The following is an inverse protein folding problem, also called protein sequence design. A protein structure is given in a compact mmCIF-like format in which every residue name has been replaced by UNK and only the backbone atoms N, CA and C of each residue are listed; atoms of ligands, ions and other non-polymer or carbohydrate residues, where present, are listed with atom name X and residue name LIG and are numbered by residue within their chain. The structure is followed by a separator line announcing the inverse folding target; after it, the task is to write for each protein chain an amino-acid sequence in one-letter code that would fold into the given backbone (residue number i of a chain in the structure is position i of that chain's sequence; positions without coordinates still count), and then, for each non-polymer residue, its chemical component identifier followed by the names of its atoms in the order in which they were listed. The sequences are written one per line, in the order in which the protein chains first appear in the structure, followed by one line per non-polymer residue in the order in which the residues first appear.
data_IF_315263896900
#
_entry.id   IF_315263896900
#
_cell.length_a   1.000
_cell.length_b   1.000
_cell.length_c   1.000
_cell.angle_alpha   90.00
_cell.angle_beta   90.00
_cell.angle_gamma   90.00
#
_symmetry.space_group_name_H-M   'P 1'
#
loop_
_entity.id
_entity.type
_entity.pdbx_description
1 polymer ?
#
# COMPACT_ATOMS: atom_id res chain seq x y z
N UNK A 1 -26.73 40.16 -9.54
CA UNK A 1 -27.77 38.81 -9.12
C UNK A 1 -26.62 38.00 -8.40
N UNK A 2 -26.29 37.97 -7.25
CA UNK A 2 -25.38 37.23 -6.27
C UNK A 2 -25.65 35.72 -6.21
N UNK A 3 -25.04 35.26 -6.99
CA UNK A 3 -25.16 33.48 -6.62
C UNK A 3 -24.64 33.01 -4.69
N UNK A 4 -25.17 32.17 -4.59
CA UNK A 4 -24.71 32.39 -2.83
C UNK A 4 -23.29 31.13 -3.21
N UNK A 5 -22.42 30.93 -1.43
CA UNK A 5 -21.53 31.11 -1.73
C UNK A 5 -21.43 29.28 -1.90
N UNK A 6 -21.34 28.27 -2.94
CA UNK A 6 -21.12 26.96 -2.64
C UNK A 6 -19.91 26.59 -1.70
N UNK A 7 -19.32 26.48 -1.14
CA UNK A 7 -18.69 26.48 -0.46
C UNK A 7 -18.90 25.67 0.81
N UNK A 8 -20.02 25.92 1.61
CA UNK A 8 -20.19 24.68 2.50
C UNK A 8 -20.24 22.99 2.62
N UNK A 9 -21.18 23.16 1.51
CA UNK A 9 -21.32 21.46 1.38
C UNK A 9 -20.00 20.67 0.89
N UNK A 10 -19.23 21.67 0.07
CA UNK A 10 -18.15 20.85 -0.33
C UNK A 10 -17.05 20.57 1.02
N UNK A 11 -16.98 21.47 1.37
CA UNK A 11 -15.97 21.59 2.69
C UNK A 11 -16.51 20.71 3.58
N UNK A 12 -17.37 19.77 4.17
CA UNK A 12 -18.35 19.00 4.59
C UNK A 12 -18.02 17.64 3.81
N UNK A 13 -18.16 17.33 2.61
CA UNK A 13 -18.17 16.62 1.62
C UNK A 13 -16.51 16.01 1.85
N UNK A 14 -15.51 16.80 1.86
CA UNK A 14 -14.02 16.61 1.91
C UNK A 14 -13.18 16.23 3.26
N UNK A 15 -13.92 16.64 4.66
CA UNK A 15 -13.52 16.22 5.47
C UNK A 15 -14.51 14.98 5.75
N UNK A 16 -15.28 14.48 5.42
CA UNK A 16 -16.41 13.01 5.14
C UNK A 16 -15.29 12.35 4.99
N UNK A 17 -14.46 12.57 3.82
CA UNK A 17 -14.08 11.40 2.92
C UNK A 17 -12.36 10.97 3.54
N UNK A 18 -11.70 12.29 3.84
CA UNK A 18 -10.88 12.40 4.97
C UNK A 18 -11.13 11.17 5.84
N UNK A 19 -11.98 11.65 6.91
CA UNK A 19 -12.85 10.47 8.02
C UNK A 19 -12.94 9.10 7.65
N UNK A 20 -13.23 8.91 6.70
CA UNK A 20 -13.56 7.80 5.88
C UNK A 20 -12.22 6.86 5.71
N UNK A 21 -11.21 7.40 5.15
CA UNK A 21 -10.36 6.80 4.56
C UNK A 21 -9.17 6.60 5.45
N UNK A 22 -9.36 7.40 6.80
CA UNK A 22 -8.16 7.05 8.02
C UNK A 22 -9.05 6.16 8.62
N UNK A 23 -10.32 6.10 8.80
CA UNK A 23 -11.26 4.86 9.86
C UNK A 23 -10.49 3.56 8.83
N UNK A 24 -11.21 3.59 7.23
CA UNK A 24 -10.73 2.49 6.55
C UNK A 24 -9.51 2.13 6.65
N UNK A 25 -8.03 2.92 6.75
CA UNK A 25 -6.69 2.46 6.97
C UNK A 25 -6.44 2.15 8.20
N UNK A 26 -7.44 2.86 9.54
CA UNK A 26 -7.06 2.43 10.30
C UNK A 26 -7.26 0.88 10.98
N UNK A 27 -8.56 0.59 10.90
CA UNK A 27 -9.16 -0.58 10.47
C UNK A 27 -8.05 -1.75 9.48
N UNK A 28 -7.83 -1.73 8.59
CA UNK A 28 -6.75 -2.12 7.88
C UNK A 28 -5.70 -2.68 8.80
N UNK A 29 -5.32 -1.21 9.55
CA UNK A 29 -4.17 -1.49 10.25
C UNK A 29 -3.70 -2.07 11.24
N UNK A 30 -5.20 -2.43 11.79
CA UNK A 30 -5.29 -2.92 13.09
C UNK A 30 -5.30 -4.26 12.89
N UNK A 31 -5.40 -5.23 11.63
CA UNK A 31 -5.77 -6.70 10.85
C UNK A 31 -3.78 -7.06 10.57
N UNK A 32 -3.51 -5.87 10.25
CA UNK A 32 -1.85 -6.43 10.23
C UNK A 32 -1.13 -7.21 10.71
N UNK A 33 -0.87 -6.93 11.80
CA UNK A 33 -0.56 -7.65 12.96
C UNK A 33 -0.95 -8.74 13.59
N UNK A 34 -2.09 -8.86 13.29
CA UNK A 34 -2.57 -9.99 14.11
C UNK A 34 -3.30 -11.04 12.94
N UNK A 35 -4.07 -11.14 12.06
CA UNK A 35 -4.24 -12.10 10.71
C UNK A 35 -3.05 -13.18 11.25
N UNK A 36 -1.41 -12.86 10.28
CA UNK A 36 -0.77 -13.78 10.73
C UNK A 36 -0.74 -14.42 12.22
N UNK A 37 -1.27 -13.79 13.43
CA UNK A 37 -1.39 -14.78 14.56
C UNK A 37 -2.04 -15.95 14.55
N UNK A 38 -3.08 -15.22 13.75
CA UNK A 38 -4.54 -15.95 13.89
C UNK A 38 -4.20 -17.40 12.74
N UNK A 39 -3.74 -17.27 11.43
CA UNK A 39 -3.55 -18.42 10.69
C UNK A 39 -2.09 -19.12 11.48
N UNK A 40 -1.17 -18.48 11.96
CA UNK A 40 -0.56 -19.00 12.92
C UNK A 40 -0.79 -20.64 14.11
N UNK A 41 -1.95 -19.98 14.59
CA UNK A 41 -2.90 -20.72 15.56
C UNK A 41 -3.67 -21.90 14.99
N UNK A 42 -4.07 -21.23 13.88
CA UNK A 42 -4.89 -22.76 12.88
C UNK A 42 -3.56 -23.59 12.64
N UNK A 43 -2.55 -23.11 12.10
CA UNK A 43 -1.71 -23.94 11.62
C UNK A 43 -0.54 -25.10 12.51
N UNK A 44 -1.52 -24.81 13.95
CA UNK A 44 -1.32 -25.77 14.76
C UNK A 44 0.77 -25.00 15.64
N UNK A 45 0.66 -23.66 14.92
CA UNK A 45 1.96 -23.40 15.35
C UNK A 45 3.18 -23.18 14.35
N UNK A 46 3.05 -23.75 13.35
CA UNK A 46 3.58 -24.18 12.03
C UNK A 46 4.15 -23.62 11.24
N UNK A 47 5.12 -22.68 11.08
CA UNK A 47 5.42 -21.08 10.69
C UNK A 47 5.37 -21.40 9.32
N UNK A 48 6.03 -22.26 8.48
CA UNK A 48 6.08 -22.91 7.77
C UNK A 48 4.44 -23.03 6.88
N UNK A 49 4.06 -23.67 7.50
CA UNK A 49 2.50 -23.72 6.79
C UNK A 49 1.94 -22.24 7.00
N UNK A 50 1.65 -21.74 7.84
CA UNK A 50 0.98 -20.69 8.08
C UNK A 50 1.73 -19.57 7.35
N UNK A 51 3.45 -19.18 6.81
CA UNK A 51 3.82 -18.40 5.74
C UNK A 51 2.75 -18.94 4.27
N UNK A 52 2.91 -20.08 4.13
CA UNK A 52 1.91 -21.16 2.77
C UNK A 52 0.40 -20.48 2.71
N UNK A 53 0.10 -20.67 3.60
CA UNK A 53 -1.20 -19.68 3.88
C UNK A 53 -1.20 -18.24 3.66
N UNK A 54 -0.35 -17.64 4.49
CA UNK A 54 -0.24 -15.92 3.92
C UNK A 54 -0.06 -15.80 2.93
N UNK A 55 1.23 -16.63 1.93
CA UNK A 55 0.82 -16.20 0.53
C UNK A 55 -0.16 -16.75 -0.36
N UNK A 56 -1.05 -17.77 -0.15
CA UNK A 56 -2.21 -18.48 -0.45
C UNK A 56 -3.28 -16.57 -0.45
N UNK A 57 -3.54 -16.15 0.71
CA UNK A 57 -4.70 -15.67 1.26
C UNK A 57 -3.77 -14.01 0.78
N UNK A 58 -2.75 -13.40 0.38
CA UNK A 58 -2.33 -12.53 -0.09
C UNK A 58 -2.64 -12.43 -1.40
N UNK A 59 -1.89 -13.57 -2.36
CA UNK A 59 -1.61 -13.99 -3.73
C UNK A 59 -3.76 -13.58 -4.33
N UNK A 60 -4.59 -14.58 -3.26
CA UNK A 60 -6.03 -14.08 -3.96
C UNK A 60 -6.38 -13.08 -3.59
N UNK A 61 -6.12 -12.00 -2.43
CA UNK A 61 -6.74 -10.93 -1.81
C UNK A 61 -6.19 -10.11 -3.35
N UNK A 62 -4.89 -9.82 -3.56
CA UNK A 62 -4.20 -8.93 -4.48
C UNK A 62 -4.80 -9.29 -5.45
N UNK A 63 -4.80 -10.63 -5.81
CA UNK A 63 -5.87 -11.00 -7.35
C UNK A 63 -7.38 -10.02 -7.66
N UNK A 64 -7.82 -10.73 -6.79
CA UNK A 64 -9.23 -9.93 -6.89
C UNK A 64 -9.05 -9.07 -7.17
N UNK A 65 -8.32 -8.03 -6.26
CA UNK A 65 -8.05 -6.43 -6.13
C UNK A 65 -7.98 -6.13 -7.62
N UNK A 66 -6.49 -6.31 -8.31
CA UNK A 66 -6.13 -6.66 -9.35
C UNK A 66 -7.50 -5.88 -10.45
N UNK A 67 -8.28 -7.11 -10.52
CA UNK A 67 -9.17 -7.15 -11.90
C UNK A 67 -10.47 -6.30 -11.30
N UNK A 68 -10.92 -6.37 -9.84
CA UNK A 68 -12.01 -5.86 -9.23
C UNK A 68 -11.68 -4.06 -9.15
N UNK A 69 -10.81 -3.73 -8.86
CA UNK A 69 -10.34 -2.28 -8.82
C UNK A 69 -10.52 -1.06 -9.98
N UNK A 70 -10.15 -1.51 -10.91
CA UNK A 70 -10.85 -0.74 -12.52
C UNK A 70 -11.76 -1.12 -12.77
N UNK A 71 -13.14 -2.25 -12.05
CA UNK A 71 -14.59 -2.81 -12.27
C UNK A 71 -14.77 -1.83 -11.27
N UNK A 72 -14.65 -1.87 -9.72
CA UNK A 72 -15.21 -0.83 -9.13
C UNK A 72 -15.10 1.01 -9.21
N UNK A 73 -14.23 1.27 -9.86
CA UNK A 73 -14.09 2.42 -10.58
C UNK A 73 -15.43 2.63 -11.42
N UNK A 74 -14.98 2.17 -12.83
CA UNK A 74 -16.04 2.36 -13.65
C UNK A 74 -17.84 2.25 -13.42
N UNK A 75 -17.53 1.24 -11.97
CA UNK A 75 -19.12 0.90 -11.33
C UNK A 75 -19.85 2.31 -10.63
N UNK A 76 -18.58 3.08 -10.26
CA UNK A 76 -18.50 4.09 -9.44
C UNK A 76 -18.81 5.29 -10.32
N UNK A 77 -18.20 5.43 -11.79
CA UNK A 77 -18.49 6.39 -12.55
C UNK A 77 -19.83 6.43 -13.27
N UNK A 78 -20.73 5.26 -13.08
CA UNK A 78 -21.49 4.32 -13.51
C UNK A 78 -23.01 4.94 -12.75
N UNK A 79 -22.88 4.62 -11.51
CA UNK A 79 -23.60 4.53 -10.81
C UNK A 79 -24.05 5.83 -9.62
N UNK A 80 -22.51 6.39 -9.40
CA UNK A 80 -21.85 7.14 -8.18
C UNK A 80 -20.99 6.69 -7.35
N UNK A 81 -20.11 7.84 -7.05
CA UNK A 81 -19.06 7.25 -6.03
C UNK A 81 -19.57 6.95 -4.61
N UNK A 82 -20.70 7.05 -4.08
CA UNK A 82 -21.22 6.91 -2.80
C UNK A 82 -21.77 5.72 -2.68
N UNK A 83 -23.18 5.57 -3.49
CA UNK A 83 -22.96 4.03 -3.55
C UNK A 83 -21.84 2.49 -3.44
N UNK A 84 -20.97 3.11 -4.60
CA UNK A 84 -19.82 1.77 -4.67
C UNK A 84 -18.60 1.84 -3.20
N UNK A 85 -19.00 3.23 -2.68
CA UNK A 85 -17.68 3.23 -1.27
C UNK A 85 -18.86 2.91 -0.16
N UNK A 86 -20.24 3.16 0.17
CA UNK A 86 -21.06 2.22 0.90
C UNK A 86 -20.85 0.67 1.13
N UNK A 87 -21.54 0.30 -0.33
CA UNK A 87 -20.74 -1.09 -0.40
C UNK A 87 -19.55 -1.32 -0.30
N UNK A 88 -18.45 -1.31 -0.55
CA UNK A 88 -17.18 -1.63 -0.40
C UNK A 88 -16.84 -1.30 1.42
N UNK A 89 -17.09 -0.43 2.08
CA UNK A 89 -16.60 -0.43 3.73
C UNK A 89 -17.90 -1.30 4.25
N UNK A 90 -19.20 -1.42 3.55
CA UNK A 90 -20.21 -2.82 4.26
C UNK A 90 -19.46 -4.11 4.21
N UNK A 91 -19.48 -4.46 2.48
CA UNK A 91 -18.46 -5.67 2.49
C UNK A 91 -17.27 -5.84 3.63
N UNK A 92 -16.40 -4.41 3.42
CA UNK A 92 -15.13 -4.75 4.55
C UNK A 92 -15.62 -5.21 5.91
N UNK A 93 -16.76 -4.09 6.21
CA UNK A 93 -17.27 -4.76 7.73
C UNK A 93 -17.75 -6.25 7.80
N UNK A 94 -18.02 -6.54 6.95
CA UNK A 94 -18.73 -8.16 6.81
C UNK A 94 -17.70 -9.31 6.78
N UNK A 95 -16.54 -8.63 6.31
CA UNK A 95 -15.37 -9.76 6.09
C UNK A 95 -14.62 -9.66 7.58
N UNK A 96 -14.41 -8.40 8.20
CA UNK A 96 -13.72 -8.53 9.27
C UNK A 96 -14.80 -9.56 10.74
N UNK A 97 -15.83 -9.20 10.55
CA UNK A 97 -16.82 -9.96 11.35
C UNK A 97 -17.20 -11.25 10.93
N UNK A 98 -16.65 -12.08 9.80
CA UNK A 98 -16.92 -13.54 9.27
C UNK A 98 -15.20 -14.25 9.78
N UNK A 99 -14.05 -12.59 9.79
CA UNK A 99 -12.84 -13.62 10.25
C UNK A 99 -12.87 -13.61 11.73
N UNK A 100 -13.31 -12.86 12.68
CA UNK A 100 -13.89 -12.63 13.71
C UNK A 100 -14.54 -14.22 14.22
N UNK A 101 -15.71 -14.66 13.30
CA UNK A 101 -15.88 -15.99 13.93
C UNK A 101 -15.41 -17.14 12.99
N UNK A 102 -14.63 -16.80 12.54
CA UNK A 102 -13.54 -17.71 11.47
C UNK A 102 -13.17 -18.92 12.06
N UNK A 103 -14.15 -20.38 12.54
CA UNK A 103 -13.39 -21.86 12.56
C UNK A 103 -11.93 -22.21 12.37
N UNK A 104 -12.01 -21.98 11.22
CA UNK A 104 -10.83 -22.57 10.39
C UNK A 104 -10.09 -21.75 9.25
N UNK A 105 -9.22 -22.13 8.25
CA UNK A 105 -8.77 -21.41 7.30
C UNK A 105 -9.40 -20.90 5.83
N UNK A 106 -10.07 -21.91 5.79
CA UNK A 106 -11.73 -21.68 4.55
C UNK A 106 -11.88 -19.94 5.00
N UNK A 107 -12.58 -20.41 6.03
CA UNK A 107 -13.76 -18.78 6.11
C UNK A 107 -12.55 -17.94 6.18
N UNK A 108 -11.54 -17.88 6.75
CA UNK A 108 -10.58 -16.48 6.34
C UNK A 108 -10.08 -16.53 4.79
N UNK A 109 -9.66 -17.57 4.12
CA UNK A 109 -9.35 -17.72 2.44
C UNK A 109 -11.22 -16.41 2.21
N UNK A 110 -12.34 -17.27 2.20
CA UNK A 110 -13.39 -16.33 1.79
C UNK A 110 -13.72 -14.96 2.43
N UNK A 111 -12.98 -14.59 3.33
CA UNK A 111 -13.11 -13.68 4.06
C UNK A 111 -11.97 -12.48 3.26
N UNK A 112 -10.71 -13.26 2.85
CA UNK A 112 -9.92 -12.39 1.58
C UNK A 112 -10.53 -12.34 0.42
N UNK A 113 -11.57 -13.19 -0.21
CA UNK A 113 -12.13 -12.70 -1.12
C UNK A 113 -12.77 -11.91 -1.00
N UNK A 114 -13.72 -11.36 -0.07
CA UNK A 114 -14.86 -10.88 0.23
C UNK A 114 -13.86 -9.29 0.30
N UNK A 115 -12.41 -9.14 0.83
CA UNK A 115 -12.29 -8.11 1.30
C UNK A 115 -11.36 -7.29 -0.22
N UNK A 116 -10.87 -8.43 -1.61
CA UNK A 116 -10.70 -8.34 -2.99
C UNK A 116 -11.72 -7.75 -3.32
N UNK A 117 -12.52 -8.45 -3.27
CA UNK A 117 -14.10 -7.68 -3.73
C UNK A 117 -14.45 -6.00 -3.61
N UNK A 118 -14.27 -5.52 -2.37
CA UNK A 118 -14.48 -5.01 -1.82
C UNK A 118 -13.35 -3.23 -1.52
N UNK A 119 -12.07 -3.69 -1.66
CA UNK A 119 -11.03 -3.10 -1.70
C UNK A 119 -10.95 -1.70 -2.97
N UNK A 120 -11.97 -0.96 -2.73
CA UNK A 120 -12.03 0.02 -3.72
C UNK A 120 -12.03 1.00 -2.89
N UNK A 121 -11.05 0.85 -1.52
CA UNK A 121 -10.78 1.98 -0.87
C UNK A 121 -9.93 2.77 -1.11
N UNK A 122 -8.83 3.30 -2.32
CA UNK A 122 -7.99 4.40 -2.87
C UNK A 122 -8.95 4.60 -3.84
N UNK A 123 -9.29 4.12 -4.96
CA UNK A 123 -9.26 4.67 -5.85
C UNK A 123 -10.69 5.77 -6.37
N UNK A 124 -11.62 5.03 -5.87
CA UNK A 124 -13.29 5.73 -5.64
C UNK A 124 -13.52 6.89 -4.64
N UNK A 125 -12.79 6.76 -3.27
CA UNK A 125 -12.26 7.94 -2.90
C UNK A 125 -11.46 9.24 -3.39
N UNK A 126 -10.24 8.62 -4.16
CA UNK A 126 -9.53 9.84 -4.87
C UNK A 126 -10.39 10.85 -6.08
N UNK A 127 -11.73 9.49 -6.69
CA UNK A 127 -12.13 10.16 -7.96
C UNK A 127 -13.22 11.00 -7.16
N UNK A 128 -13.80 10.58 -5.41
CA UNK A 128 -14.84 11.90 -4.94
C UNK A 128 -14.10 12.99 -4.78
N UNK A 129 -12.89 13.15 -4.57
CA UNK A 129 -12.24 14.33 -3.72
C UNK A 129 -11.70 15.08 -5.35
N UNK A 130 -11.58 14.22 -5.98
CA UNK A 130 -11.07 15.05 -7.42
C UNK A 130 -13.02 15.97 -8.10
N UNK A 131 -13.95 15.37 -7.74
CA UNK A 131 -15.21 15.92 -7.92
C UNK A 131 -15.35 16.81 -7.10
N UNK A 132 -14.79 16.76 -5.70
CA UNK A 132 -15.08 17.80 -5.32
C UNK A 132 -14.61 18.88 -4.77
N UNK A 133 -13.53 18.82 -5.36
CA UNK A 133 -12.23 19.69 -4.78
C UNK A 133 -11.75 20.50 -6.31
N UNK A 134 -11.87 22.32 -5.93
CA UNK A 134 -11.05 22.82 -7.45
C UNK A 134 -10.00 22.53 -7.28
N UNK A 135 -9.53 22.66 -8.93
CA UNK A 135 -7.74 22.34 -9.53
C UNK A 135 -6.78 22.77 -8.51
N UNK A 136 -7.17 24.31 -8.18
CA UNK A 136 -5.99 24.60 -7.49
C UNK A 136 -5.80 23.90 -6.01
N UNK A 137 -6.70 23.76 -5.37
CA UNK A 137 -6.96 22.43 -3.97
C UNK A 137 -6.46 21.50 -3.72
N UNK A 138 -6.50 20.56 -5.34
CA UNK A 138 -5.91 19.01 -5.43
C UNK A 138 -5.14 18.41 -4.25
N UNK A 139 -4.04 19.40 -4.93
CA UNK A 139 -2.63 18.53 -4.05
C UNK A 139 -2.49 18.75 -2.71
N UNK A 140 -3.25 19.80 -2.11
CA UNK A 140 -3.24 19.88 -0.72
C UNK A 140 -4.49 18.44 -0.36
N UNK A 141 -5.25 18.19 -1.17
CA UNK A 141 -7.04 17.60 -0.49
C UNK A 141 -6.12 15.86 -0.60
N UNK A 142 -5.37 16.10 -1.55
CA UNK A 142 -4.70 14.83 -2.22
C UNK A 142 -3.36 14.34 -1.07
N UNK A 143 -2.53 15.15 -0.55
CA UNK A 143 -1.88 15.45 0.26
C UNK A 143 -2.60 15.20 2.31
N UNK A 144 -3.61 16.15 2.54
CA UNK A 144 -4.12 15.62 3.29
C UNK A 144 -4.98 14.10 3.58
N UNK A 145 -5.13 13.10 2.18
CA UNK A 145 -5.62 11.80 2.42
C UNK A 145 -4.21 10.76 2.77
N UNK A 146 -3.38 11.67 2.33
CA UNK A 146 -1.50 10.68 2.74
C UNK A 146 -1.55 10.66 4.28
N UNK A 147 -1.95 12.23 4.59
CA UNK A 147 -2.07 12.22 5.97
C UNK A 147 -3.07 11.09 6.63
N UNK A 148 -4.14 11.08 6.44
CA UNK A 148 -4.74 10.25 6.90
C UNK A 148 -4.46 8.72 7.13
N UNK A 149 -3.89 8.55 5.64
CA UNK A 149 -3.51 6.91 5.63
C UNK A 149 -2.17 7.25 6.53
N UNK A 150 -1.22 7.82 6.45
CA UNK A 150 -0.03 7.76 7.65
C UNK A 150 -0.78 7.87 9.23
N UNK A 151 -1.50 8.18 9.73
CA UNK A 151 -2.11 8.26 10.61
C UNK A 151 -2.64 6.88 11.07
N UNK A 152 -3.25 6.26 10.30
CA UNK A 152 -4.70 4.82 10.59
C UNK A 152 -3.49 4.03 10.13
N UNK A 153 -2.68 3.83 9.75
CA UNK A 153 -1.42 3.21 9.49
C UNK A 153 -0.29 3.15 10.61
N UNK A 154 -0.12 3.91 11.57
CA UNK A 154 0.68 4.14 12.95
C UNK A 154 -0.20 3.98 13.98
N UNK A 155 -1.76 4.13 14.21
CA UNK A 155 -2.44 3.61 15.26
C UNK A 155 -3.12 2.53 15.08
N UNK A 156 -2.98 1.80 13.99
CA UNK A 156 -3.92 0.56 13.55
C UNK A 156 -3.10 -0.35 13.95
N UNK A 157 -1.69 -0.43 13.59
CA UNK A 157 -1.02 -1.87 13.87
C UNK A 157 -0.89 -1.59 15.50
N UNK A 158 -0.87 -0.69 16.90
CA UNK A 158 -0.54 -0.35 17.51
C UNK A 158 -1.74 -0.48 18.07
N UNK A 159 -2.99 -0.27 17.72
CA UNK A 159 -4.52 -1.07 18.51
C UNK A 159 -4.20 -2.26 18.56
N UNK A 160 -3.91 -2.74 16.79
CA UNK A 160 -4.32 -4.31 16.76
C UNK A 160 -3.77 -5.20 17.55
N UNK A 161 -2.27 -4.76 17.53
CA UNK A 161 -1.40 -5.20 18.54
C UNK A 161 -1.67 -5.70 20.33
N UNK A 162 -2.12 -4.86 20.71
CA UNK A 162 -2.92 -4.08 22.20
C UNK A 162 -3.66 -5.44 21.98
N UNK A 163 -5.14 -4.93 21.10
CA UNK A 163 -6.43 -5.70 21.44
C UNK A 163 -6.20 -7.48 21.33
N UNK A 164 -5.26 -7.80 20.14
CA UNK A 164 -4.68 -8.83 19.42
C UNK A 164 -4.08 -9.64 20.79
N UNK A 165 -3.56 -8.83 21.65
CA UNK A 165 -2.49 -9.63 22.84
C UNK A 165 -3.57 -9.64 23.87
N UNK A 166 -4.83 -9.34 24.41
CA UNK A 166 -6.16 -9.91 25.26
C UNK A 166 -6.52 -10.98 24.60
N UNK A 167 -7.03 -10.90 23.16
CA UNK A 167 -7.87 -11.76 22.13
C UNK A 167 -7.49 -11.64 20.75
N UNK A 168 -7.01 -12.81 20.20
CA UNK A 168 -6.90 -12.66 19.02
C UNK A 168 -8.05 -12.07 17.91
N UNK A 169 -8.93 -12.47 18.56
CA UNK A 169 -10.36 -12.40 17.73
C UNK A 169 -11.00 -10.50 17.82
N UNK A 170 -10.71 -10.26 19.07
CA UNK A 170 -10.85 -9.13 19.35
C UNK A 170 -10.01 -7.75 18.30
N UNK A 171 -9.34 -7.83 18.00
CA UNK A 171 -8.86 -6.92 16.59
C UNK A 171 -9.77 -6.61 15.38
N UNK A 172 -10.24 -7.95 14.85
CA UNK A 172 -10.93 -7.92 14.08
C UNK A 172 -12.84 -7.55 14.55
N UNK A 173 -13.24 -7.69 15.52
CA UNK A 173 -14.17 -6.49 15.86
C UNK A 173 -14.25 -5.78 15.89
N UNK A 174 -13.07 -4.77 16.65
CA UNK A 174 -12.62 -3.84 16.50
C UNK A 174 -13.06 -3.00 15.30
N UNK A 175 -12.12 -3.62 14.26
CA UNK A 175 -12.02 -2.90 12.85
C UNK A 175 -13.55 -3.13 12.25
N UNK A 176 -14.52 -4.48 12.19
CA UNK A 176 -15.83 -4.68 11.97
C UNK A 176 -16.64 -3.61 12.22
N UNK A 177 -16.72 -3.29 13.91
CA UNK A 177 -16.98 -1.93 14.64
C UNK A 177 -16.68 -0.36 14.01
N UNK A 178 -15.72 -0.28 13.55
CA UNK A 178 -15.03 0.92 12.97
C UNK A 178 -15.44 1.31 11.44
N UNK A 179 -15.51 -0.19 10.71
CA UNK A 179 -16.01 -0.37 9.26
C UNK A 179 -17.15 -0.10 8.94
N UNK A 180 -18.09 -0.58 9.86
CA UNK A 180 -19.41 -0.63 9.92
C UNK A 180 -20.07 0.91 10.60
N UNK A 181 -19.27 1.30 11.39
CA UNK A 181 -19.36 2.50 11.83
C UNK A 181 -19.15 3.86 10.80
N UNK A 182 -18.12 3.19 9.98
CA UNK A 182 -17.95 4.25 8.61
C UNK A 182 -19.08 4.42 7.91
N UNK A 183 -19.31 3.10 7.75
CA UNK A 183 -20.64 2.64 6.42
C UNK A 183 -21.99 3.30 7.02
N UNK A 184 -22.46 3.45 8.38
CA UNK A 184 -23.40 4.00 8.61
C UNK A 184 -23.18 5.40 8.57
N UNK A 185 -22.16 6.43 9.14
CA UNK A 185 -21.80 7.75 8.66
C UNK A 185 -22.20 8.22 7.74
N UNK A 186 -21.57 7.11 6.90
CA UNK A 186 -21.42 7.56 5.38
C UNK A 186 -22.63 7.24 4.65
N UNK A 187 -23.59 6.36 4.76
CA UNK A 187 -25.24 6.39 4.84
C UNK A 187 -25.76 7.68 5.32
N UNK A 188 -25.38 8.40 6.18
CA UNK A 188 -26.64 9.66 6.86
C UNK A 188 -25.68 11.02 5.99
N UNK A 189 -24.36 11.17 5.96
CA UNK A 189 -23.77 11.83 5.69
C UNK A 189 -22.92 12.41 4.19
N UNK A 190 -22.62 11.07 4.13
CA UNK A 190 -22.03 11.32 2.61
C UNK A 190 -23.33 11.83 1.43
N UNK A 191 -22.34 12.82 0.56
CA UNK A 191 -23.46 12.87 -0.67
C UNK A 191 -22.88 12.57 -1.63
N UNK A 192 -23.68 12.41 -2.50
CA UNK A 192 -23.40 11.92 -3.98
C UNK A 192 -22.41 13.39 -4.69
N UNK A 193 -20.89 12.79 -5.30
CA UNK A 193 -20.57 14.04 -5.69
C UNK A 193 -20.49 13.76 -7.30
N UNK A 194 -20.80 12.56 -8.08
CA UNK A 194 -21.06 13.00 -9.38
C UNK A 194 -22.67 12.61 -9.95
N UNK A 195 -22.81 13.89 -10.03
CA UNK A 195 -24.57 13.65 -10.72
C UNK A 195 -24.71 13.28 -11.63
N UNK A 196 -26.35 12.72 -12.22
CA UNK A 196 -26.55 11.66 -13.13
C UNK A 196 -26.06 12.66 -14.01
N UNK A 197 -25.73 13.72 -14.75
CA UNK A 197 -25.68 14.34 -15.91
C UNK A 197 -24.08 13.83 -16.61
N UNK A 198 -23.41 13.36 -15.31
CA UNK A 198 -21.47 13.53 -15.39
C UNK A 198 -21.52 11.89 -15.46
N UNK A 199 -22.49 10.79 -15.17
CA UNK A 199 -22.63 9.94 -14.89
C UNK A 199 -21.87 9.05 -16.58
N UNK A 200 -20.82 8.13 -16.60
CA UNK A 200 -20.41 7.22 -17.76
C UNK A 200 -20.77 5.97 -17.87
N UNK A 201 -21.35 5.68 -19.29
CA UNK A 201 -21.82 4.15 -19.44
C UNK A 201 -20.49 3.35 -19.24
N UNK A 202 -21.27 2.08 -18.38
CA UNK A 202 -19.68 1.03 -18.17
C UNK A 202 -19.46 0.17 -19.36
N UNK A 203 -18.09 0.24 -19.67
CA UNK A 203 -17.58 -0.08 -20.80
C UNK A 203 -16.51 -1.57 -20.28
N UNK A 204 -16.57 -2.46 -20.19
CA UNK A 204 -15.47 -3.50 -19.89
C UNK A 204 -14.16 -3.35 -20.55
N UNK A 205 -14.11 -3.06 -21.65
CA UNK A 205 -12.73 -2.14 -22.58
C UNK A 205 -12.12 -1.51 -21.79
N UNK A 206 -13.02 -0.08 -21.19
CA UNK A 206 -12.06 0.61 -20.06
C UNK A 206 -11.37 0.11 -18.51
N UNK A 207 -12.36 -1.18 -18.52
CA UNK A 207 -12.04 -1.48 -16.95
C UNK A 207 -10.93 -2.43 -16.89
N UNK A 208 -10.06 -2.37 -17.90
CA UNK A 208 -8.83 -3.44 -18.23
C UNK A 208 -7.44 -2.86 -17.35
N UNK A 209 -7.10 -3.39 -16.34
CA UNK A 209 -6.01 -2.84 -16.10
C UNK A 209 -4.59 -3.23 -16.53
N UNK A 210 -4.81 -4.50 -17.74
CA UNK A 210 -3.83 -4.76 -18.65
C UNK A 210 -2.88 -3.38 -19.43
N UNK A 211 -4.57 -2.92 -20.38
CA UNK A 211 -4.56 -1.56 -21.31
C UNK A 211 -3.31 -0.38 -20.60
N UNK A 212 -3.78 -0.33 -19.43
CA UNK A 212 -2.49 0.70 -18.99
C UNK A 212 -1.14 0.87 -19.35
N UNK A 213 -0.82 -0.84 -18.68
CA UNK A 213 0.60 -1.54 -18.52
C UNK A 213 1.12 -1.14 -20.41
N UNK A 214 0.31 -1.56 -21.26
CA UNK A 214 0.83 -1.74 -22.58
C UNK A 214 1.08 0.14 -23.04
N UNK A 215 0.69 0.67 -22.18
CA UNK A 215 1.38 2.25 -22.84
C UNK A 215 2.78 2.53 -22.54
N UNK A 216 2.87 1.67 -21.49
CA UNK A 216 5.06 1.88 -21.24
C UNK A 216 5.39 1.52 -22.57
N UNK A 217 4.93 0.66 -23.37
CA UNK A 217 6.13 0.36 -24.60
C UNK A 217 5.74 1.35 -25.37
N UNK A 218 5.41 2.33 -25.45
CA UNK A 218 5.70 3.93 -26.19
C UNK A 218 6.16 4.97 -25.44
N UNK A 219 7.19 4.59 -24.68
CA UNK A 219 8.32 5.39 -24.39
C UNK A 219 9.37 4.24 -24.01
N UNK A 220 10.22 4.09 -24.67
CA UNK A 220 11.32 3.29 -24.50
C UNK A 220 12.27 3.55 -23.61
N UNK A 221 12.19 5.14 -23.52
CA UNK A 221 13.80 5.83 -23.04
C UNK A 221 13.11 5.18 -21.36
N UNK A 222 11.96 5.07 -21.16
CA UNK A 222 11.66 5.11 -19.12
C UNK A 222 11.77 3.45 -19.47
N UNK A 223 11.97 2.71 -20.12
CA UNK A 223 12.35 1.20 -19.58
C UNK A 223 12.75 0.83 -18.31
N UNK A 224 14.30 1.72 -18.48
CA UNK A 224 15.17 1.55 -17.33
C UNK A 224 14.58 2.20 -16.15
N UNK A 225 13.89 3.00 -16.13
CA UNK A 225 13.37 3.69 -14.41
C UNK A 225 12.27 2.64 -14.93
N UNK A 226 11.63 1.92 -15.12
CA UNK A 226 10.24 1.31 -14.87
C UNK A 226 10.65 -0.08 -14.21
N UNK A 227 12.09 -0.50 -15.23
CA UNK A 227 12.69 -1.62 -14.43
C UNK A 227 13.03 -1.11 -12.91
N UNK A 228 13.76 -0.11 -12.94
CA UNK A 228 13.86 0.30 -11.30
C UNK A 228 12.73 0.29 -10.90
N UNK A 229 11.35 0.72 -10.89
CA UNK A 229 10.77 1.04 -10.27
C UNK A 229 9.82 -0.32 -10.00
N UNK A 230 9.62 -1.34 -10.87
CA UNK A 230 9.18 -3.16 -10.44
C UNK A 230 10.00 -3.40 -9.67
N UNK A 231 11.50 -3.62 -9.78
CA UNK A 231 12.06 -4.25 -8.88
C UNK A 231 12.15 -3.73 -7.31
N UNK A 232 11.97 -2.45 -7.33
CA UNK A 232 11.70 -1.72 -6.16
C UNK A 232 10.21 -2.02 -5.47
N UNK A 233 9.27 -2.28 -6.29
CA UNK A 233 8.02 -2.54 -5.74
C UNK A 233 7.67 -3.65 -5.38
N UNK A 234 8.66 -4.72 -5.97
CA UNK A 234 8.79 -6.29 -5.47
C UNK A 234 9.37 -6.26 -4.17
N UNK A 235 10.44 -5.60 -3.98
CA UNK A 235 11.29 -5.46 -3.02
C UNK A 235 10.71 -4.59 -1.41
N UNK A 236 9.31 -3.92 -2.19
CA UNK A 236 9.13 -3.00 -0.78
C UNK A 236 8.35 -4.22 -0.09
N UNK A 237 7.42 -5.06 -1.01
CA UNK A 237 6.21 -6.00 -0.06
C UNK A 237 6.42 -7.19 0.54
N UNK A 238 8.27 -7.70 0.73
CA UNK A 238 8.69 -8.60 1.63
C UNK A 238 7.99 -7.77 3.07
N UNK A 239 8.01 -6.88 3.56
CA UNK A 239 7.55 -6.61 4.93
C UNK A 239 6.57 -7.01 5.44
N UNK A 240 5.46 -6.34 4.60
CA UNK A 240 4.43 -6.14 4.75
C UNK A 240 3.59 -7.46 5.00
N UNK A 241 4.40 -8.44 4.40
CA UNK A 241 3.81 -10.21 3.91
C UNK A 241 4.20 -10.85 5.08
N UNK A 242 5.43 -10.62 5.53
CA UNK A 242 6.36 -11.50 6.32
C UNK A 242 6.60 -10.95 7.47
N UNK A 243 6.84 -9.96 7.61
CA UNK A 243 7.13 -9.22 8.82
C UNK A 243 6.74 -9.87 10.83
N UNK A 244 5.50 -10.11 10.42
CA UNK A 244 5.11 -10.58 11.90
C UNK A 244 5.78 -12.65 12.15
N UNK A 245 6.08 -13.12 10.71
CA UNK A 245 6.27 -14.31 10.95
C UNK A 245 7.98 -14.53 10.81
N UNK A 246 8.67 -13.57 10.24
CA UNK A 246 9.57 -13.00 10.77
C UNK A 246 10.12 -12.46 12.04
N UNK A 247 9.75 -11.90 12.75
CA UNK A 247 9.55 -11.25 14.29
C UNK A 247 9.36 -12.82 15.26
N UNK A 248 8.38 -13.13 14.79
CA UNK A 248 8.31 -14.23 15.43
C UNK A 248 9.04 -15.22 15.74
N UNK A 249 9.44 -16.18 14.06
CA UNK A 249 10.30 -17.70 13.86
C UNK A 249 11.81 -16.79 14.59
N UNK A 250 11.85 -15.65 14.66
CA UNK A 250 13.72 -15.36 14.70
C UNK A 250 14.41 -14.57 15.91
N UNK A 251 12.95 -14.20 16.69
CA UNK A 251 13.34 -13.48 17.74
C UNK A 251 12.36 -13.96 18.92
N UNK A 252 11.64 -14.80 18.67
CA UNK A 252 10.45 -15.27 19.68
C UNK A 252 9.43 -14.17 19.79
N UNK A 253 9.12 -12.85 18.98
CA UNK A 253 7.75 -11.53 19.16
C UNK A 253 7.27 -12.28 19.49
N UNK A 254 5.81 -11.64 20.57
CA UNK A 254 4.54 -11.84 20.25
C UNK A 254 4.54 -10.15 19.40
N UNK A 255 2.82 -10.45 19.34
CA UNK A 255 1.91 -9.32 19.00
C UNK A 255 2.33 -7.70 18.92
N UNK A 256 2.64 -7.92 20.38
CA UNK A 256 2.57 -6.52 21.12
C UNK A 256 4.35 -5.43 20.01
N UNK A 257 5.35 -6.72 20.28
CA UNK A 257 6.48 -6.02 20.11
C UNK A 257 7.01 -6.09 18.65
N UNK A 258 5.83 -6.77 17.87
CA UNK A 258 5.16 -6.40 16.20
C UNK A 258 4.62 -5.19 16.23
N UNK A 259 3.85 -4.87 16.68
CA UNK A 259 3.30 -3.61 16.59
C UNK A 259 4.16 -2.41 17.34
N UNK A 260 4.77 -2.58 18.39
CA UNK A 260 6.00 -1.45 18.15
C UNK A 260 6.69 -0.78 17.11
N UNK A 261 7.26 -2.48 16.74
CA UNK A 261 8.09 -2.42 15.39
C UNK A 261 7.91 -1.49 14.23
N UNK A 262 6.28 -2.19 13.58
CA UNK A 262 4.98 -1.46 13.09
C UNK A 262 5.13 0.29 12.69
N UNK A 263 4.88 0.09 14.06
CA UNK A 263 5.04 2.08 15.04
C UNK A 263 5.90 2.94 14.60
N UNK A 264 7.05 2.49 14.86
CA UNK A 264 8.18 2.79 14.46
C UNK A 264 8.62 2.60 12.71
N UNK A 265 8.26 2.03 12.15
CA UNK A 265 8.46 1.88 10.66
C UNK A 265 7.41 3.23 10.57
N UNK A 266 6.21 3.21 11.04
CA UNK A 266 5.21 4.44 10.70
C UNK A 266 5.77 5.91 10.93
N UNK A 267 6.60 6.23 12.30
CA UNK A 267 7.18 7.16 12.21
C UNK A 267 8.64 7.37 11.66
N UNK A 268 9.34 6.38 11.50
CA UNK A 268 10.54 6.98 10.49
C UNK A 268 9.79 7.54 9.14
N UNK A 269 8.75 6.66 8.85
CA UNK A 269 8.54 6.89 7.52
C UNK A 269 7.64 8.19 7.06
N UNK A 270 6.81 8.51 8.59
CA UNK A 270 6.61 10.46 8.55
C UNK A 270 7.42 11.55 8.66
N UNK A 271 8.34 11.30 9.45
CA UNK A 271 9.82 12.07 9.57
C UNK A 271 10.54 12.16 8.61
N UNK A 272 10.95 10.93 7.68
CA UNK A 272 11.33 11.52 6.65
C UNK A 272 10.49 12.19 5.11
N UNK A 273 9.80 11.08 5.09
CA UNK A 273 8.56 12.06 4.06
C UNK A 273 8.12 13.19 4.32
N UNK A 274 7.97 13.49 5.17
CA UNK A 274 7.82 15.01 6.20
C UNK A 274 9.20 16.33 5.97
N UNK A 275 10.18 15.60 6.01
CA UNK A 275 11.22 16.53 6.30
C UNK A 275 12.81 16.36 5.67
N UNK A 276 12.83 15.25 5.22
CA UNK A 276 14.05 14.46 4.79
C UNK A 276 14.05 14.87 3.30
N UNK A 277 13.40 13.80 2.90
CA UNK A 277 13.43 13.90 1.50
C UNK A 277 13.64 14.87 0.40
N UNK A 278 13.07 16.48 0.50
CA UNK A 278 12.86 17.27 -0.12
C UNK A 278 14.64 18.46 0.27
N UNK A 279 14.56 18.12 1.46
CA UNK A 279 16.26 18.76 1.62
C UNK A 279 17.14 17.91 0.50
N UNK A 280 17.23 16.53 0.61
CA UNK A 280 17.74 15.33 0.63
C UNK A 280 17.71 15.40 -0.97
N UNK A 281 16.92 15.41 -1.68
CA UNK A 281 16.32 15.76 -3.37
C UNK A 281 17.30 17.06 -3.84
N UNK A 282 17.36 18.14 -3.09
CA UNK A 282 17.55 19.57 -2.78
C UNK A 282 19.32 19.16 -3.50
N UNK A 283 20.01 19.06 -2.46
CA UNK A 283 21.24 18.81 -1.76
C UNK A 283 22.06 17.62 -2.90
N UNK A 284 21.17 16.38 -3.64
CA UNK A 284 22.22 15.47 -3.66
C UNK A 284 22.10 15.42 -5.33
N UNK A 285 20.56 16.66 -6.14
CA UNK A 285 20.16 15.99 -7.43
C UNK A 285 19.66 14.42 -7.29
N UNK A 286 18.38 14.36 -8.42
CA UNK A 286 17.69 13.21 -8.54
C UNK A 286 18.61 11.99 -8.79
N UNK A 287 19.51 12.15 -9.61
CA UNK A 287 20.51 11.09 -9.97
C UNK A 287 21.07 10.36 -8.62
N UNK A 288 21.52 11.33 -8.12
CA UNK A 288 22.96 11.17 -6.73
C UNK A 288 21.44 10.51 -5.80
N UNK A 289 20.01 11.50 -5.37
CA UNK A 289 19.17 10.95 -4.77
C UNK A 289 18.44 9.31 -5.13
N UNK A 290 18.13 9.30 -6.00
CA UNK A 290 18.00 7.75 -6.60
C UNK A 290 18.48 6.84 -5.94
N UNK A 291 20.17 6.77 -5.91
CA UNK A 291 21.44 5.70 -5.65
C UNK A 291 21.34 5.99 -3.95
N UNK A 292 21.50 7.39 -3.31
CA UNK A 292 21.23 7.16 -2.02
C UNK A 292 19.84 5.78 -1.65
N UNK A 293 19.19 7.10 -2.12
CA UNK A 293 17.43 6.05 -1.49
C UNK A 293 17.85 4.91 -1.48
N UNK A 294 18.17 3.62 -2.87
CA UNK A 294 18.44 2.39 -3.37
C UNK A 294 19.12 2.06 -2.37
N UNK A 295 20.41 2.82 -1.83
CA UNK A 295 21.51 1.60 -1.08
C UNK A 295 20.90 1.86 0.41
N UNK A 296 20.18 2.78 1.18
CA UNK A 296 19.17 3.06 1.81
C UNK A 296 18.85 1.63 1.94
N UNK A 297 17.81 1.55 0.70
CA UNK A 297 16.80 -0.20 1.06
C UNK A 297 17.58 -1.00 1.12
N UNK A 298 18.63 -1.47 0.10
CA UNK A 298 19.49 -2.38 0.36
C UNK A 298 20.45 -2.72 1.00
N UNK A 299 21.21 -1.80 1.79
CA UNK A 299 21.56 -1.90 3.60
C UNK A 299 20.34 -2.28 4.71
N UNK A 300 19.32 -1.58 4.45
CA UNK A 300 18.02 -2.13 5.40
C UNK A 300 17.97 -3.36 5.31
N UNK A 301 17.56 -4.17 3.87
CA UNK A 301 17.05 -5.21 3.85
C UNK A 301 18.03 -6.13 3.66
N UNK A 302 19.35 -5.87 3.60
CA UNK A 302 20.51 -6.95 4.11
C UNK A 302 20.61 -7.10 5.53
N UNK A 303 20.37 -5.86 6.14
CA UNK A 303 20.30 -5.62 7.77
C UNK A 303 19.66 -6.77 8.10
N UNK A 304 18.06 -6.47 7.92
CA UNK A 304 16.61 -7.48 7.91
C UNK A 304 17.54 -8.73 7.89
N UNK A 305 18.01 -8.77 6.85
CA UNK A 305 17.95 -10.80 6.42
C UNK A 305 18.96 -11.32 7.27
N UNK A 306 20.33 -10.77 7.58
CA UNK A 306 20.97 -11.44 8.80
C UNK A 306 21.00 -10.91 10.15
N UNK A 307 20.04 -10.19 10.67
CA UNK A 307 19.83 -9.71 11.79
C UNK A 307 19.84 -10.63 12.76
N UNK A 308 20.43 -11.04 13.47
CA UNK A 308 20.59 -11.92 15.13
C UNK A 308 20.33 -11.19 16.56
N UNK A 309 20.24 -10.25 16.51
CA UNK A 309 19.61 -9.21 17.43
C UNK A 309 18.37 -8.42 17.33
N UNK A 310 17.70 -7.67 17.81
CA UNK A 310 16.43 -7.27 17.99
C UNK A 310 17.25 -5.84 17.22
N UNK A 311 17.93 -5.15 18.16
CA UNK A 311 18.44 -4.18 17.76
C UNK A 311 18.64 -3.28 16.31
N UNK A 312 18.98 -4.63 15.90
CA UNK A 312 19.17 -4.32 14.64
C UNK A 312 18.28 -4.45 13.09
N UNK A 313 17.40 -5.08 13.79
CA UNK A 313 16.01 -4.88 13.06
C UNK A 313 15.85 -3.19 12.94
N UNK A 314 15.45 -2.87 14.26
CA UNK A 314 15.44 -1.23 14.76
C UNK A 314 16.24 -0.21 13.87
N UNK A 315 17.68 -0.93 13.74
CA UNK A 315 18.62 -0.22 12.85
C UNK A 315 18.29 -0.09 11.41
N UNK A 316 17.57 -1.08 10.82
CA UNK A 316 17.25 -1.72 9.64
C UNK A 316 15.92 -0.80 9.37
N UNK A 317 14.84 -0.89 10.38
CA UNK A 317 13.79 0.31 10.32
C UNK A 317 14.29 1.87 10.11
N UNK A 318 15.08 2.28 10.89
CA UNK A 318 15.98 3.44 10.77
C UNK A 318 16.17 3.85 9.05
N UNK A 319 17.26 2.78 8.82
CA UNK A 319 17.87 3.10 7.58
C UNK A 319 16.54 2.72 6.22
N UNK A 320 15.64 2.08 6.74
CA UNK A 320 14.56 1.82 5.44
C UNK A 320 14.10 3.19 5.29
N UNK A 321 13.73 3.87 6.18
CA UNK A 321 13.11 4.99 6.59
C UNK A 321 13.11 5.91 4.96
N UNK A 322 14.79 6.03 4.93
CA UNK A 322 15.34 6.65 4.12
C UNK A 322 15.54 6.17 2.29
N UNK A 323 14.65 4.73 2.26
CA UNK A 323 14.44 4.63 1.01
C UNK A 323 13.54 5.21 0.33
N UNK A 324 12.94 6.03 0.92
CA UNK A 324 11.61 6.30 0.18
C UNK A 324 11.90 7.58 -0.62
N UNK A 325 13.33 7.54 -0.69
CA UNK A 325 14.16 9.15 -1.23
C UNK A 325 14.17 9.02 -2.67
N UNK A 326 14.38 7.47 -3.19
CA UNK A 326 14.30 6.55 -4.66
C UNK A 326 12.94 7.14 -5.33
N UNK A 327 12.11 7.02 -4.60
CA UNK A 327 10.45 7.07 -5.35
C UNK A 327 10.68 8.42 -5.36
N UNK A 328 10.64 8.93 -4.77
CA UNK A 328 10.76 10.82 -5.12
C UNK A 328 11.42 10.87 -6.20
N UNK A 329 12.87 10.74 -6.27
CA UNK A 329 13.51 11.01 -7.21
C UNK A 329 12.83 10.27 -8.84
N UNK A 330 13.00 8.93 -8.96
CA UNK A 330 13.08 8.89 -10.22
C UNK A 330 10.97 9.11 -10.55
N UNK A 331 10.46 9.35 -9.46
CA UNK A 331 8.86 9.91 -9.80
C UNK A 331 9.47 11.11 -10.35
N UNK A 332 10.13 12.06 -10.05
CA UNK A 332 10.54 13.07 -10.46
C UNK A 332 11.27 13.46 -12.12
N UNK A 333 11.90 11.82 -12.49
CA UNK A 333 12.75 12.03 -13.34
C UNK A 333 11.72 11.43 -14.56
N UNK A 334 10.87 10.16 -13.94
CA UNK A 334 9.40 9.88 -14.88
C UNK A 334 8.85 11.14 -15.47
N UNK A 335 8.54 12.22 -14.67
CA UNK A 335 6.84 13.16 -14.62
C UNK A 335 8.06 14.13 -15.78
N UNK A 336 9.11 14.44 -15.51
CA UNK A 336 10.54 15.59 -16.61
C UNK A 336 10.10 14.61 -17.93
N UNK A 337 10.23 13.23 -18.58
CA UNK A 337 10.12 12.71 -19.10
C UNK A 337 9.08 13.14 -20.81
N UNK A 338 8.07 13.08 -19.90
CA UNK A 338 6.62 13.30 -20.35
C UNK A 338 5.72 13.96 -20.47
N UNK A 339 5.14 14.77 -21.85
CA UNK A 339 4.21 15.83 -21.50
C UNK A 339 3.44 15.84 -21.12
N UNK A 340 3.38 16.89 -20.09
CA UNK A 340 2.17 17.53 -19.24
C UNK A 340 0.61 16.57 -19.47
N UNK A 341 0.36 16.79 -20.70
CA UNK A 341 -1.16 16.03 -21.05
C UNK A 341 -1.04 14.40 -21.15
N UNK A 342 0.45 13.85 -21.13
CA UNK A 342 0.42 12.43 -20.70
C UNK A 342 0.60 12.04 -19.32
N UNK A 343 0.90 13.00 -18.28
CA UNK A 343 0.86 12.70 -17.46
C UNK A 343 0.22 11.31 -16.51
N UNK A 344 -1.07 11.81 -16.52
CA UNK A 344 -2.05 10.88 -16.10
C UNK A 344 -1.77 9.94 -16.35
N UNK A 345 -1.50 9.58 -18.05
CA UNK A 345 -1.85 8.08 -18.39
C UNK A 345 0.03 7.12 -17.91
N UNK A 346 0.84 8.25 -17.27
CA UNK A 346 2.08 7.02 -17.50
C UNK A 346 1.59 7.18 -15.67
N UNK A 347 0.95 8.03 -14.90
CA UNK A 347 0.95 7.73 -13.77
C UNK A 347 -0.05 6.56 -13.60
N UNK A 348 -1.29 6.30 -14.11
CA UNK A 348 -2.02 4.80 -14.14
C UNK A 348 -1.59 3.81 -14.98
N UNK A 349 -0.22 3.91 -15.83
CA UNK A 349 0.88 2.81 -16.45
C UNK A 349 1.77 2.33 -15.30
N UNK A 350 1.97 3.01 -14.17
CA UNK A 350 2.36 2.71 -12.89
C UNK A 350 1.83 2.12 -11.92
N UNK A 351 0.80 3.11 -11.68
CA UNK A 351 0.14 2.05 -10.55
C UNK A 351 -0.51 0.47 -11.29
N UNK A 352 -0.88 0.21 -12.51
CA UNK A 352 -1.17 -1.07 -12.81
C UNK A 352 -0.27 -1.74 -12.78
N UNK A 353 1.02 -1.55 -13.16
CA UNK A 353 2.63 -2.36 -12.61
C UNK A 353 2.56 -2.17 -11.58
N UNK A 354 2.29 -1.19 -10.53
CA UNK A 354 2.52 -1.92 -8.77
C UNK A 354 1.25 -2.92 -8.25
N UNK A 355 0.27 -2.82 -9.36
CA UNK A 355 -0.86 -3.70 -8.68
C UNK A 355 -0.83 -4.89 -9.42
N UNK A 356 -0.06 -5.04 -10.25
CA UNK A 356 0.67 -6.95 -10.84
C UNK A 356 1.54 -6.81 -10.11
N UNK A 357 2.64 -6.30 -9.62
CA UNK A 357 3.76 -6.46 -8.11
C UNK A 357 2.98 -7.54 -7.12
N UNK A 358 2.14 -6.42 -7.00
CA UNK A 358 1.64 -6.76 -5.46
C UNK A 358 0.61 -8.14 -5.71
N UNK A 359 0.29 -8.43 -6.81
CA UNK A 359 -0.29 -10.38 -7.22
C UNK A 359 0.83 -10.95 -6.93
N UNK A 360 2.18 -11.04 -7.32
CA UNK A 360 3.35 -11.90 -7.18
C UNK A 360 4.01 -12.26 -5.74
N UNK A 361 4.07 -10.90 -5.03
CA UNK A 361 4.88 -10.51 -3.73
C UNK A 361 4.01 -11.47 -2.72
N UNK A 362 3.14 -11.96 -1.93
CA UNK A 362 2.71 -12.78 -0.81
C UNK A 362 3.27 -14.60 -1.65
N UNK A 363 2.85 -14.55 -2.64
CA UNK A 363 3.77 -16.05 -3.19
C UNK A 363 4.67 -16.23 -3.11
N UNK A 364 5.80 -15.07 -3.45
CA UNK A 364 6.86 -15.45 -3.49
C UNK A 364 7.73 -14.93 -2.10
N UNK A 365 6.96 -13.71 -1.31
CA UNK A 365 7.46 -13.89 -0.07
C UNK A 365 7.53 -14.70 1.17
N UNK A 366 6.49 -14.95 1.59
CA UNK A 366 5.55 -16.02 2.31
C UNK A 366 6.71 -17.50 1.96
N UNK A 367 6.92 -17.64 0.48
CA UNK A 367 7.29 -18.69 -0.37
C UNK A 367 9.21 -19.11 0.44
N UNK A 368 9.51 -17.77 0.19
CA UNK A 368 10.87 -17.36 0.43
C UNK A 368 11.23 -17.64 2.25
N UNK A 369 10.37 -17.27 2.63
CA UNK A 369 10.35 -17.34 4.34
C UNK A 369 10.15 -18.71 4.44
N UNK A 370 8.75 -19.61 3.86
CA UNK A 370 8.46 -20.84 4.47
C UNK A 370 9.66 -21.73 3.85
N UNK A 371 10.29 -21.93 2.48
CA UNK A 371 11.37 -22.67 2.47
C UNK A 371 12.94 -22.11 3.04
N UNK A 372 12.96 -20.93 3.52
CA UNK A 372 13.82 -20.11 4.95
C UNK A 372 13.63 -21.08 5.76
N UNK A 373 12.90 -21.31 6.34
CA UNK A 373 12.15 -21.68 7.85
C UNK A 373 12.58 -23.58 7.85
N UNK A 374 11.99 -23.91 7.40
CA UNK A 374 12.60 -25.16 6.48
C UNK A 374 13.70 -26.04 7.15
N UNK A 375 14.55 -25.39 6.51
CA UNK A 375 16.15 -25.01 6.84
C UNK A 375 16.35 -25.21 8.67
N UNK A 376 16.11 -24.38 8.24
CA UNK A 376 16.50 -23.54 10.09
C UNK A 376 15.79 -21.98 10.28
N UNK A 377 15.16 -21.69 11.41
CA UNK A 377 15.01 -20.84 11.73
C UNK A 377 16.14 -19.38 11.88
N UNK A 378 17.17 -19.65 11.76
CA UNK A 378 18.08 -18.54 11.07
C UNK A 378 17.87 -17.51 9.70
N UNK A 379 17.05 -18.65 9.29
CA UNK A 379 16.80 -18.01 7.44
C UNK A 379 15.77 -17.73 7.39
N UNK A 380 14.86 -17.16 8.71
CA UNK A 380 13.73 -17.00 8.56
C UNK A 380 13.41 -15.27 7.73
N UNK A 381 15.02 -14.61 7.85
CA UNK A 381 15.37 -13.30 7.06
C UNK A 381 15.14 -13.63 5.24
N UNK A 382 15.38 -14.76 4.86
CA UNK A 382 15.70 -15.41 3.85
C UNK A 382 14.18 -14.13 2.55
N UNK A 383 12.94 -13.96 2.84
CA UNK A 383 12.49 -12.71 2.00
C UNK A 383 13.31 -11.47 2.07
N UNK A 384 14.10 -10.96 2.94
CA UNK A 384 14.32 -9.63 3.15
C UNK A 384 15.78 -10.05 2.28
N UNK A 385 16.01 -10.85 2.13
CA UNK A 385 17.83 -11.05 1.54
C UNK A 385 17.25 -11.55 0.34
N UNK A 386 16.33 -12.05 -0.31
CA UNK A 386 15.28 -11.66 -1.78
C UNK A 386 15.21 -10.66 -2.26
N UNK A 387 14.73 -9.45 -1.14
CA UNK A 387 14.75 -7.90 -1.48
C UNK A 387 15.66 -7.57 -1.45
N UNK A 388 16.61 -7.32 -1.18
CA UNK A 388 18.00 -6.81 -1.29
C UNK A 388 18.60 -7.31 -2.41
N UNK A 389 18.43 -8.44 -2.94
CA UNK A 389 19.02 -8.83 -4.52
C UNK A 389 18.28 -8.39 -5.45
N UNK A 390 16.80 -8.01 -5.53
CA UNK A 390 15.97 -6.90 -6.09
C UNK A 390 16.80 -5.54 -6.47
N UNK A 391 16.67 -5.35 -5.26
CA UNK A 391 17.41 -3.55 -5.09
C UNK A 391 18.57 -3.69 -6.26
N UNK A 392 19.68 -4.99 -5.51
CA UNK A 392 20.55 -5.24 -6.30
C UNK A 392 20.91 -5.32 -8.03
N UNK A 393 19.40 -5.79 -8.11
CA UNK A 393 19.18 -6.28 -9.57
C UNK A 393 18.83 -5.06 -10.25
N UNK A 394 18.07 -4.11 -9.41
CA UNK A 394 17.67 -2.79 -10.10
C UNK A 394 19.44 -1.24 -10.08
N UNK A 395 20.11 -1.82 -9.81
CA UNK A 395 21.15 -0.77 -9.70
C UNK A 395 21.28 -0.75 -11.46
N UNK A 396 21.85 -1.81 -12.06
CA UNK A 396 22.33 -1.73 -13.19
C UNK A 396 21.24 -1.09 -14.42
N UNK A 397 19.67 -1.13 -13.89
CA UNK A 397 18.62 -0.42 -14.35
C UNK A 397 18.85 0.77 -13.74
N UNK A 398 18.93 1.57 -12.93
CA UNK A 398 19.37 2.81 -12.30
C UNK A 398 20.32 3.83 -13.44
N UNK A 399 21.90 2.63 -13.26
CA UNK A 399 22.72 3.33 -14.43
C UNK A 399 22.40 3.70 -15.56
N UNK A 400 21.28 2.90 -16.45
CA UNK A 400 21.13 2.88 -17.57
C UNK A 400 20.44 3.87 -17.26
N UNK A 401 19.82 3.90 -16.63
CA UNK A 401 18.19 5.28 -16.73
C UNK A 401 19.40 6.60 -16.23
N UNK A 402 20.23 7.30 -15.50
CA UNK A 402 20.58 8.16 -15.48
C UNK A 402 21.53 8.33 -16.62
N UNK A 403 21.79 7.83 -17.46
CA UNK A 403 22.50 7.67 -18.66
C UNK A 403 21.72 7.72 -19.63
N UNK A 404 20.63 7.78 -20.04
CA UNK A 404 19.84 7.83 -21.29
C UNK A 404 19.06 8.83 -20.87
N UNK A 405 18.93 9.71 -19.86
CA UNK A 405 18.30 10.50 -19.52
C UNK A 405 19.33 11.62 -20.17
N UNK A 406 18.60 12.68 -21.39
CA UNK A 406 19.61 13.99 -21.55
C UNK A 406 19.73 14.67 -20.43
N UNK A 407 21.36 15.55 -20.18
CA UNK A 407 21.84 16.20 -19.10
C UNK A 407 20.84 17.08 -18.90
N UNK A 408 20.28 17.92 -19.95
CA UNK A 408 19.26 19.40 -19.82
C UNK A 408 18.15 18.60 -19.16
N UNK A 409 17.68 17.64 -19.18
CA UNK A 409 16.46 17.62 -18.64
C UNK A 409 16.49 17.63 -16.95
N UNK A 410 18.11 17.41 -16.18
CA UNK A 410 18.55 17.11 -15.29
C UNK A 410 19.44 18.01 -14.68
N UNK A 411 19.25 19.41 -15.20
CA UNK A 411 20.25 20.28 -14.86
C UNK A 411 19.17 21.53 -14.34
N UNK A 412 18.20 21.49 -14.72
CA UNK A 412 17.60 22.65 -13.91
C UNK A 412 16.85 23.21 -12.74
N UNK A 413 18.04 23.20 -12.20
CA UNK A 413 18.06 23.96 -10.67
C UNK A 413 19.18 24.38 -10.62
#
# INVERSE_FOLDING_TARGET
MNSPPASAPRQAALAFILVTVMLDMLAFGIVIPVLPKLVLDFTGGSATSAAWWQGVFGTLFAAIQFFFAPVLGALSDRFGRRPVILLSSFGLAADYALIALAPNLWWLLAGRAIAGFCSASISVPSAYIADVTPPEKRAAAFGAIGAAFGVGFILGPFIGAQAGSVDPRLPFWIAGALTLANFCYGLFVLPESLPPERRAPFEWLKANPVGSALLIRQYPALWALIGVSVLSYLAHDSLPHTFFLYGHARFGWDQRMVGYALVAVGVMNVIVQAGAIGPIVRALGEKRALFFGMAMGLGAFALYGVAWAEWMVFAAIALGGFWGVWSAAAQTMLSKTVAPTEQGRLQGALASVRAACQVLTPALFNGAFALGVSVDARWAGAPMLVSAALLALALPFALAATRSLPAALIASH
#
